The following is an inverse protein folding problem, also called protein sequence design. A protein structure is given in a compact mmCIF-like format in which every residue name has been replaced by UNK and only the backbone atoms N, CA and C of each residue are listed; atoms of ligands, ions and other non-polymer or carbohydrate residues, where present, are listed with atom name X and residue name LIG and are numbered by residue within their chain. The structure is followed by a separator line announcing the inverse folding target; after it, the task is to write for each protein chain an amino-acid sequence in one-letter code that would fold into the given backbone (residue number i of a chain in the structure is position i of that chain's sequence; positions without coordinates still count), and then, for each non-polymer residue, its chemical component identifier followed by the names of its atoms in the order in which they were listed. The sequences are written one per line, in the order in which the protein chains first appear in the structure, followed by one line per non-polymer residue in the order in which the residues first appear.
data_IF_593727890707
#
_entry.id   IF_593727890707
#
_cell.length_a   1.000
_cell.length_b   1.000
_cell.length_c   1.000
_cell.angle_alpha   90.00
_cell.angle_beta   90.00
_cell.angle_gamma   90.00
#
_symmetry.space_group_name_H-M   'P 1'
#
loop_
_entity.id
_entity.type
_entity.pdbx_description
1 polymer ?
#
# COMPACT_ATOMS: atom_id res chain seq x y z
N UNK A 1 -25.99 -13.96 -32.42
CA UNK A 1 -25.90 -14.86 -31.70
C UNK A 1 -24.48 -13.96 -30.45
N UNK A 2 -25.08 -13.61 -29.43
CA UNK A 2 -24.13 -12.99 -28.03
C UNK A 2 -23.84 -13.89 -27.11
N UNK A 3 -22.69 -14.64 -26.86
CA UNK A 3 -21.41 -15.36 -26.34
C UNK A 3 -21.93 -14.89 -25.04
N UNK A 4 -22.54 -15.65 -24.00
CA UNK A 4 -22.42 -14.68 -22.81
C UNK A 4 -21.04 -15.70 -21.88
N UNK A 5 -19.85 -14.74 -21.92
CA UNK A 5 -18.89 -15.23 -20.86
C UNK A 5 -19.24 -15.81 -19.26
N UNK A 6 -18.88 -17.24 -19.09
CA UNK A 6 -19.33 -17.26 -17.92
C UNK A 6 -18.80 -16.59 -17.21
N UNK A 7 -19.72 -16.63 -15.94
CA UNK A 7 -19.76 -15.41 -15.10
C UNK A 7 -18.69 -16.47 -13.49
N UNK A 8 -17.44 -16.78 -13.63
CA UNK A 8 -16.88 -17.52 -12.45
C UNK A 8 -16.83 -16.25 -11.27
N UNK A 9 -17.25 -17.43 -9.97
CA UNK A 9 -17.33 -17.11 -9.11
C UNK A 9 -16.07 -16.75 -8.00
N UNK A 10 -15.99 -15.58 -8.01
CA UNK A 10 -15.10 -14.96 -6.99
C UNK A 10 -14.22 -15.65 -6.38
N UNK A 11 -15.07 -16.27 -5.06
CA UNK A 11 -14.94 -16.95 -4.25
C UNK A 11 -14.57 -18.20 -4.54
N UNK A 12 -15.05 -19.01 -5.47
CA UNK A 12 -14.50 -20.49 -5.62
C UNK A 12 -12.48 -20.75 -6.55
N UNK A 13 -12.23 -18.99 -6.56
CA UNK A 13 -10.85 -19.25 -7.75
C UNK A 13 -10.38 -18.52 -6.65
N UNK A 14 -9.87 -17.78 -5.56
CA UNK A 14 -9.08 -17.19 -4.74
C UNK A 14 -9.54 -16.07 -5.27
N UNK A 15 -9.63 -15.34 -6.16
CA UNK A 15 -10.02 -14.19 -6.50
C UNK A 15 -10.81 -13.39 -5.77
N UNK A 16 -10.56 -12.84 -4.59
CA UNK A 16 -12.13 -11.93 -4.08
C UNK A 16 -11.50 -11.77 -2.54
N UNK A 17 -9.62 -11.74 -2.26
CA UNK A 17 -9.59 -11.08 -0.72
C UNK A 17 -10.16 -9.62 -0.95
N UNK A 18 -10.88 -8.90 0.11
CA UNK A 18 -10.60 -7.51 -0.21
C UNK A 18 -9.78 -6.72 -0.23
N UNK A 19 -9.52 -5.90 -1.17
CA UNK A 19 -8.70 -5.03 -1.38
C UNK A 19 -8.98 -3.94 -1.42
N UNK A 20 -7.82 -2.56 -1.23
CA UNK A 20 -8.35 -1.51 -1.28
C UNK A 20 -8.68 -0.85 -2.91
N UNK A 21 -8.33 -1.25 -3.62
CA UNK A 21 -9.16 -1.11 -5.54
C UNK A 21 -10.37 -0.91 -5.04
N UNK A 22 -10.98 0.41 -5.11
CA UNK A 22 -12.32 0.95 -5.70
C UNK A 22 -12.55 1.56 -6.82
N UNK A 23 -13.96 1.04 -7.14
CA UNK A 23 -14.03 1.52 -8.30
C UNK A 23 -14.36 2.92 -8.82
N UNK A 24 -15.19 3.77 -7.81
CA UNK A 24 -15.23 5.21 -7.77
C UNK A 24 -13.94 6.07 -7.66
N UNK A 25 -13.16 5.27 -6.97
CA UNK A 25 -12.05 6.06 -6.62
C UNK A 25 -10.97 5.94 -7.97
N UNK A 26 -11.21 4.52 -8.65
CA UNK A 26 -10.71 4.66 -9.89
C UNK A 26 -10.82 5.52 -11.03
N UNK A 27 -12.22 5.41 -11.16
CA UNK A 27 -13.43 6.82 -12.08
C UNK A 27 -12.80 7.72 -11.56
N UNK A 28 -12.71 8.48 -10.50
CA UNK A 28 -12.67 9.78 -9.95
C UNK A 28 -11.11 10.03 -9.79
N UNK A 29 -10.47 9.51 -9.89
CA UNK A 29 -8.59 9.59 -9.56
C UNK A 29 -7.62 8.73 -10.71
N UNK A 30 -8.18 8.49 -11.50
CA UNK A 30 -7.54 7.47 -12.52
C UNK A 30 -6.56 6.83 -12.30
N UNK A 31 -5.72 6.93 -13.27
CA UNK A 31 -4.54 5.61 -13.11
C UNK A 31 -3.43 5.85 -11.80
N UNK A 32 -3.30 7.22 -11.26
CA UNK A 32 -2.18 7.34 -10.49
C UNK A 32 -3.45 6.35 -9.14
N UNK A 33 -4.08 6.34 -8.71
CA UNK A 33 -4.92 5.63 -7.63
C UNK A 33 -4.87 3.74 -8.07
N UNK A 34 -5.10 3.64 -9.28
CA UNK A 34 -5.06 2.57 -9.89
C UNK A 34 -3.88 1.89 -9.18
N UNK A 35 -2.37 2.86 -10.06
CA UNK A 35 -1.20 2.47 -9.49
C UNK A 35 -0.62 2.72 -8.27
N UNK A 36 -1.35 3.27 -7.12
CA UNK A 36 -1.04 3.31 -5.76
C UNK A 36 -1.76 1.98 -4.91
N UNK A 37 -2.81 1.67 -5.25
CA UNK A 37 -4.04 0.62 -4.94
C UNK A 37 -3.12 -0.88 -5.27
N UNK A 38 -2.53 -1.04 -6.57
CA UNK A 38 -1.80 -1.96 -7.29
C UNK A 38 -1.06 -2.43 -6.38
N UNK A 39 -0.05 -1.02 -5.94
CA UNK A 39 1.66 -1.47 -5.68
C UNK A 39 1.14 -1.57 -4.23
N UNK A 40 0.35 -1.45 -3.22
CA UNK A 40 0.03 -1.49 -1.77
C UNK A 40 -0.56 -3.18 -2.16
N UNK A 41 -1.34 -3.34 -2.60
CA UNK A 41 -2.22 -4.52 -2.86
C UNK A 41 -0.89 -5.53 -2.96
N UNK A 42 0.07 -5.42 -3.65
CA UNK A 42 1.26 -6.41 -4.48
C UNK A 42 2.23 -6.24 -3.32
N UNK A 43 2.40 -5.19 -2.67
CA UNK A 43 3.47 -5.20 -1.68
C UNK A 43 3.04 -6.44 -0.46
N UNK A 44 1.81 -6.00 -0.02
CA UNK A 44 0.75 -6.78 0.80
C UNK A 44 1.14 -8.06 0.25
N UNK A 45 0.63 -8.83 -0.80
CA UNK A 45 0.94 -9.71 -1.46
C UNK A 45 2.55 -10.75 -1.36
N UNK A 46 3.47 -9.79 -1.54
CA UNK A 46 4.95 -10.27 -0.97
C UNK A 46 4.73 -10.54 0.75
N UNK A 47 4.47 -9.93 1.04
CA UNK A 47 4.49 -10.45 3.10
C UNK A 47 3.96 -11.62 2.97
N UNK A 48 2.85 -11.35 2.61
CA UNK A 48 1.97 -12.72 2.57
C UNK A 48 2.84 -14.18 2.73
N UNK A 49 3.49 -13.72 1.02
CA UNK A 49 4.18 -15.23 0.47
C UNK A 49 5.59 -15.15 1.34
N UNK A 50 5.87 -14.22 2.35
CA UNK A 50 6.99 -14.62 3.28
C UNK A 50 6.71 -14.74 4.71
N UNK A 51 5.41 -14.89 4.76
CA UNK A 51 4.94 -14.49 6.30
C UNK A 51 5.13 -16.41 6.86
N UNK A 52 6.55 -16.83 6.98
CA UNK A 52 7.09 -17.22 7.87
C UNK A 52 7.28 -17.33 8.87
N UNK A 53 7.19 -17.99 10.18
CA UNK A 53 6.98 -17.65 11.68
C UNK A 53 8.37 -16.82 11.94
N UNK A 54 9.45 -17.29 11.62
CA UNK A 54 10.87 -16.66 11.63
C UNK A 54 10.94 -15.81 10.57
N UNK A 55 10.47 -15.20 9.89
CA UNK A 55 10.59 -13.79 9.13
C UNK A 55 11.30 -13.15 9.39
N UNK A 56 12.41 -12.62 8.78
CA UNK A 56 13.10 -10.99 9.58
C UNK A 56 12.62 -9.90 9.40
N UNK A 57 11.58 -9.90 8.65
CA UNK A 57 10.88 -8.89 7.99
C UNK A 57 8.92 -8.42 8.42
N UNK A 58 8.90 -7.97 9.78
CA UNK A 58 7.50 -7.81 10.51
C UNK A 58 6.83 -6.56 9.36
N UNK A 59 5.72 -6.60 9.45
CA UNK A 59 4.67 -5.72 8.90
C UNK A 59 5.02 -4.44 9.06
N UNK A 60 6.38 -3.97 9.51
CA UNK A 60 6.78 -2.30 9.42
C UNK A 60 7.65 -2.43 7.89
N UNK A 61 8.07 -2.98 7.05
CA UNK A 61 8.82 -2.95 6.06
C UNK A 61 7.55 -2.87 4.49
N UNK A 62 6.53 -3.46 4.37
CA UNK A 62 5.78 -3.03 3.77
C UNK A 62 4.93 -1.85 4.10
N UNK A 63 4.93 -1.11 4.93
CA UNK A 63 4.80 0.05 5.58
C UNK A 63 5.28 1.06 5.17
N UNK A 64 6.99 1.10 5.48
CA UNK A 64 8.35 1.70 5.11
C UNK A 64 8.01 2.32 3.40
N UNK A 65 8.12 0.57 2.80
CA UNK A 65 7.99 0.89 1.22
C UNK A 65 7.22 1.54 0.43
N UNK A 66 5.80 1.30 0.98
CA UNK A 66 4.97 2.13 0.17
C UNK A 66 4.85 3.54 0.80
N UNK A 67 5.55 3.86 2.05
CA UNK A 67 5.97 4.99 2.33
C UNK A 67 6.33 5.93 1.45
N UNK A 68 7.95 5.27 1.25
CA UNK A 68 8.94 5.28 0.11
C UNK A 68 8.33 5.76 -1.52
N UNK A 69 7.25 5.14 -1.98
CA UNK A 69 6.37 5.06 -2.43
C UNK A 69 5.76 6.29 -3.04
N UNK A 70 4.82 6.50 -1.76
CA UNK A 70 3.90 7.54 -1.70
C UNK A 70 4.87 8.85 -1.79
N UNK A 71 5.77 9.05 -0.96
CA UNK A 71 6.77 10.43 -1.19
C UNK A 71 6.98 10.41 -2.45
N UNK A 72 7.51 9.60 -2.71
CA UNK A 72 8.95 9.94 -4.74
C UNK A 72 7.21 10.12 -5.70
N UNK A 73 5.85 9.53 -5.63
CA UNK A 73 4.75 9.66 -6.47
C UNK A 73 4.03 10.33 -6.35
N UNK A 74 3.59 11.30 -4.88
CA UNK A 74 2.63 12.17 -4.75
C UNK A 74 3.21 13.19 -4.13
N UNK A 75 2.39 14.67 -4.65
CA UNK A 75 2.94 15.95 -3.73
C UNK A 75 1.70 16.12 -2.99
N UNK A 76 1.62 16.61 -1.51
CA UNK A 76 0.76 16.42 -1.29
C UNK A 76 0.66 18.29 -1.07
N UNK A 77 1.24 18.89 -1.66
CA UNK A 77 1.04 19.99 -2.37
C UNK A 77 0.01 20.63 -3.20
N UNK A 78 0.01 19.43 -4.27
CA UNK A 78 -0.71 19.72 -5.05
C UNK A 78 -2.12 18.83 -4.98
N UNK A 79 -3.64 19.82 -5.07
CA UNK A 79 -4.79 20.17 -4.74
C UNK A 79 -5.67 18.49 -5.05
N UNK A 80 -5.00 17.88 -6.53
CA UNK A 80 -5.20 16.17 -6.76
C UNK A 80 -4.81 15.25 -6.42
N UNK A 81 -3.08 15.19 -5.76
CA UNK A 81 -2.77 14.16 -5.50
C UNK A 81 -3.74 14.55 -3.45
N UNK A 82 -3.57 15.34 -3.32
CA UNK A 82 -4.25 15.76 -1.93
C UNK A 82 -5.65 14.80 -1.49
N UNK A 83 -6.44 14.96 -2.81
CA UNK A 83 -7.69 14.61 -2.79
C UNK A 83 -7.74 13.53 -3.05
N UNK A 84 -6.91 12.45 -3.52
CA UNK A 84 -6.69 11.73 -4.18
C UNK A 84 -5.99 10.70 -2.30
N UNK A 85 -5.41 11.12 -1.96
CA UNK A 85 -4.63 10.63 -0.96
C UNK A 85 -5.57 10.55 0.23
N UNK A 86 -6.84 11.95 0.34
CA UNK A 86 -7.76 11.64 1.42
C UNK A 86 -8.94 10.57 1.37
N UNK A 87 -9.28 10.75 -0.47
CA UNK A 87 -10.31 9.48 -0.50
C UNK A 87 -9.57 8.49 0.07
N UNK A 88 -8.80 8.05 -0.38
CA UNK A 88 -7.78 6.61 -0.73
C UNK A 88 -7.60 6.01 0.38
N UNK A 89 -7.45 7.23 1.44
CA UNK A 89 -7.05 6.98 3.39
C UNK A 89 -8.60 6.69 3.75
N UNK A 90 -9.74 7.53 3.54
CA UNK A 90 -10.80 7.19 4.03
C UNK A 90 -11.70 6.20 3.42
N UNK A 91 -11.57 5.85 2.00
CA UNK A 91 -12.11 4.62 1.59
C UNK A 91 -11.65 3.42 2.53
N UNK A 92 -10.55 3.65 3.08
CA UNK A 92 -10.10 2.34 4.19
C UNK A 92 -10.17 2.15 5.29
N UNK A 93 -10.24 3.18 6.23
CA UNK A 93 -10.64 3.92 7.61
C UNK A 93 -11.96 3.67 7.81
N UNK A 94 -13.02 4.12 6.77
CA UNK A 94 -14.36 3.83 6.91
C UNK A 94 -14.98 2.68 6.25
N UNK A 95 -14.19 1.68 5.98
CA UNK A 95 -14.33 0.24 5.59
C UNK A 95 -15.40 -0.57 6.83
N UNK A 96 -16.11 -1.43 6.47
CA UNK A 96 -16.81 -2.37 7.55
C UNK A 96 -15.53 -2.97 8.35
N UNK A 97 -15.90 -3.17 9.36
CA UNK A 97 -14.45 -3.77 10.12
C UNK A 97 -15.01 -5.30 9.64
N UNK A 98 -14.01 -6.02 9.14
CA UNK A 98 -14.03 -7.82 8.48
C UNK A 98 -12.72 -8.22 8.29
N UNK A 99 -12.36 -9.10 7.03
CA UNK A 99 -11.45 -9.69 7.37
C UNK A 99 -10.47 -9.03 6.50
N UNK A 100 -8.82 -8.90 6.64
CA UNK A 100 -7.91 -8.08 6.51
C UNK A 100 -8.00 -7.92 5.23
N UNK A 101 -8.32 -6.66 4.77
CA UNK A 101 -7.81 -5.91 3.29
C UNK A 101 -6.43 -5.59 2.87
N UNK A 102 -6.28 -6.15 1.51
CA UNK A 102 -5.21 -6.23 0.93
C UNK A 102 -5.24 -4.68 0.61
N UNK A 103 -3.56 -3.99 0.79
CA UNK A 103 -3.71 -2.68 0.81
C UNK A 103 -3.97 -1.67 1.96
N UNK A 104 -4.26 -2.61 3.21
CA UNK A 104 -4.92 -1.59 4.80
C UNK A 104 -3.81 -1.90 4.86
N UNK A 105 -2.23 -1.52 4.73
CA UNK A 105 -1.01 -0.77 5.12
C UNK A 105 -0.75 1.02 4.89
N UNK A 106 -1.57 1.32 4.24
CA UNK A 106 -1.91 2.58 3.35
C UNK A 106 -2.05 3.40 4.46
N UNK A 107 -3.40 3.57 5.41
CA UNK A 107 -3.69 4.79 6.31
C UNK A 107 -1.83 5.05 6.81
N UNK A 108 -1.51 3.69 7.47
CA UNK A 108 0.04 3.78 7.68
C UNK A 108 1.01 4.32 7.34
N UNK A 109 1.14 4.30 6.23
CA UNK A 109 2.28 4.88 5.59
C UNK A 109 2.04 6.12 5.49
N UNK A 110 0.68 6.81 4.73
CA UNK A 110 0.69 8.03 5.59
C UNK A 110 0.89 8.91 6.63
N UNK A 111 0.51 8.31 7.55
CA UNK A 111 0.61 8.59 8.88
C UNK A 111 2.06 8.94 9.66
N UNK A 112 2.99 7.98 8.82
CA UNK A 112 4.40 7.77 9.30
C UNK A 112 4.62 8.91 8.60
N UNK A 113 4.39 8.99 6.77
CA UNK A 113 5.15 10.29 6.35
C UNK A 113 4.71 12.07 6.90
N UNK A 114 3.41 11.91 7.54
CA UNK A 114 3.22 13.26 8.18
C UNK A 114 3.69 12.91 9.76
N UNK A 115 3.99 12.12 10.21
CA UNK A 115 4.79 11.93 11.51
C UNK A 115 5.98 12.20 11.52
N UNK A 116 6.71 11.77 10.82
CA UNK A 116 8.06 12.75 10.22
C UNK A 116 8.47 13.72 9.49
N UNK A 117 7.30 14.46 9.46
CA UNK A 117 7.31 15.62 8.95
C UNK A 117 7.68 15.80 7.64
N UNK A 118 7.25 14.74 6.97
CA UNK A 118 7.75 14.93 5.09
C UNK A 118 6.40 15.17 4.59
N UNK A 119 5.48 14.67 5.18
CA UNK A 119 4.11 15.63 4.54
C UNK A 119 3.51 16.89 5.40
N UNK A 120 2.37 17.30 5.11
CA UNK A 120 1.86 18.72 5.65
C UNK A 120 1.28 17.92 6.87
N UNK A 121 1.60 18.57 8.28
CA UNK A 121 0.60 18.28 9.66
C UNK A 121 -0.90 18.14 9.70
N UNK A 122 -1.56 19.09 8.54
CA UNK A 122 -2.74 19.28 8.99
C UNK A 122 -3.84 18.30 8.54
N UNK A 123 -2.75 17.33 7.18
CA UNK A 123 -3.14 16.07 6.97
C UNK A 123 -3.36 14.68 8.42
N UNK A 124 -3.02 15.14 9.31
CA UNK A 124 -3.27 14.23 10.46
C UNK A 124 -5.42 14.53 11.10
N UNK A 125 -5.94 15.47 9.96
CA UNK A 125 -6.92 15.51 10.61
C UNK A 125 -8.13 14.47 9.78
N UNK A 126 -7.36 13.37 9.14
CA UNK A 126 -8.13 11.86 8.70
C UNK A 126 -7.75 11.91 9.70
N UNK A 127 -7.12 11.49 10.48
CA UNK A 127 -6.70 9.73 11.31
C UNK A 127 -7.43 10.41 12.78
N UNK A 128 -8.27 11.43 13.03
CA UNK A 128 -9.38 11.51 14.09
C UNK A 128 -10.02 10.77 15.03
N UNK A 129 -10.41 9.85 14.32
CA UNK A 129 -10.67 8.35 14.64
C UNK A 129 -10.15 7.45 15.04
N UNK A 130 -8.63 7.54 14.79
CA UNK A 130 -7.82 6.38 15.72
C UNK A 130 -7.72 7.01 17.24
N UNK A 131 -8.01 6.12 18.26
CA UNK A 131 -7.81 6.36 19.54
C UNK A 131 -7.00 6.29 19.95
N UNK A 132 -5.70 5.17 19.74
CA UNK A 132 -4.36 5.12 19.88
C UNK A 132 -3.38 5.45 18.53
N UNK A 133 -2.29 5.86 18.79
CA UNK A 133 -1.09 5.31 17.92
C UNK A 133 -0.79 4.11 17.97
N UNK A 134 -0.13 3.72 16.33
CA UNK A 134 -0.03 2.32 16.13
C UNK A 134 1.53 2.31 16.76
N UNK A 135 1.81 2.16 18.33
CA UNK A 135 3.34 2.14 18.91
C UNK A 135 4.19 1.36 18.50
N UNK A 136 3.87 0.37 18.16
CA UNK A 136 4.85 -1.27 17.88
C UNK A 136 5.24 -1.23 16.27
N UNK A 137 4.37 0.02 15.74
CA UNK A 137 4.71 -0.19 14.04
C UNK A 137 5.19 0.87 14.18
N UNK A 138 5.57 1.98 15.26
CA UNK A 138 6.69 3.37 14.64
C UNK A 138 7.84 2.54 15.69
N UNK A 139 7.93 1.77 16.82
CA UNK A 139 9.18 1.06 17.34
C UNK A 139 9.71 0.10 16.04
N UNK A 140 8.87 -0.57 15.18
CA UNK A 140 9.51 -1.51 13.93
C UNK A 140 9.72 -0.67 12.95
N UNK A 141 9.26 0.52 12.90
CA UNK A 141 9.90 1.43 11.29
C UNK A 141 10.87 2.30 11.70
N UNK A 142 11.14 3.05 12.67
CA UNK A 142 12.35 3.77 13.61
C UNK A 142 13.81 2.95 12.92
N UNK A 143 13.67 1.75 13.06
CA UNK A 143 15.16 1.44 12.59
C UNK A 143 15.50 1.17 10.77
N UNK A 144 14.38 1.01 10.00
CA UNK A 144 14.67 1.24 8.76
C UNK A 144 14.78 2.43 7.79
N UNK A 145 14.54 3.49 9.07
CA UNK A 145 14.69 4.72 8.48
C UNK A 145 16.52 5.57 8.67
N UNK A 146 17.04 4.94 9.19
CA UNK A 146 18.75 4.80 9.53
C UNK A 146 19.50 5.23 8.49
N UNK A 147 18.98 3.85 7.43
CA UNK A 147 19.53 4.11 5.80
C UNK A 147 18.61 3.48 5.21
N UNK A 148 17.41 4.93 5.00
CA UNK A 148 16.39 4.46 4.48
C UNK A 148 16.66 4.45 2.46
N UNK A 149 17.41 4.66 1.89
CA UNK A 149 17.83 4.32 0.79
C UNK A 149 18.47 2.94 0.88
N UNK A 150 19.74 2.50 1.64
CA UNK A 150 19.84 1.68 1.33
C UNK A 150 18.56 0.46 1.77
N UNK A 151 17.99 0.43 2.36
CA UNK A 151 16.86 -0.81 2.74
C UNK A 151 15.74 -0.72 1.99
N UNK A 152 15.37 0.17 1.62
CA UNK A 152 14.76 0.85 -0.19
C UNK A 152 15.03 -0.17 -1.08
N UNK A 153 16.34 0.28 -1.65
CA UNK A 153 17.05 -1.06 -2.42
C UNK A 153 16.58 -2.00 -1.79
N UNK A 154 17.00 -3.26 -0.99
CA UNK A 154 17.32 -3.93 -0.04
C UNK A 154 15.86 -4.76 -0.39
N UNK A 155 14.75 -4.26 0.08
CA UNK A 155 13.33 -4.20 0.34
C UNK A 155 12.53 -4.73 -0.95
N UNK A 156 13.02 -3.21 -2.22
CA UNK A 156 12.54 -3.34 -3.62
C UNK A 156 12.95 -4.77 -4.36
N UNK A 157 14.66 -5.01 -3.93
CA UNK A 157 14.98 -6.30 -4.76
C UNK A 157 14.25 -7.48 -4.33
N UNK A 158 14.23 -7.52 -2.33
CA UNK A 158 13.33 -8.61 -2.06
C UNK A 158 11.98 -8.93 -2.68
N UNK A 159 11.07 -7.89 -2.96
CA UNK A 159 9.99 -8.02 -3.74
C UNK A 159 9.68 -8.20 -4.95
N UNK A 160 11.08 -8.25 -5.80
CA UNK A 160 11.27 -8.59 -7.44
C UNK A 160 11.52 -10.04 -7.39
N UNK A 161 12.42 -10.34 -6.90
CA UNK A 161 13.08 -12.07 -6.33
C UNK A 161 12.22 -12.64 -5.59
N UNK A 162 11.02 -12.11 -4.98
CA UNK A 162 9.71 -13.25 -4.24
C UNK A 162 8.88 -13.63 -5.59
N UNK A 163 9.19 -15.35 -5.66
CA UNK A 163 8.14 -15.78 -6.37
C UNK A 163 6.97 -15.46 -6.70
N UNK A 164 5.89 -14.76 -7.45
CA UNK A 164 4.44 -14.48 -7.21
C UNK A 164 3.39 -14.94 -7.93
N UNK A 165 2.50 -16.00 -7.82
CA UNK A 165 1.25 -16.03 -8.22
C UNK A 165 -0.05 -15.75 -8.01
N UNK A 166 -0.83 -14.86 -9.20
CA UNK A 166 -0.22 -14.26 -10.24
C UNK A 166 1.01 -13.13 -10.21
N UNK A 167 1.92 -13.27 -11.06
CA UNK A 167 2.81 -12.07 -11.29
C UNK A 167 2.50 -10.46 -10.57
N UNK A 168 3.82 -10.20 -9.91
CA UNK A 168 3.29 -8.27 -9.50
C UNK A 168 3.15 -7.81 -10.90
N UNK A 169 2.44 -6.97 -10.91
CA UNK A 169 1.84 -6.09 -11.59
C UNK A 169 2.63 -5.21 -12.77
N UNK A 170 2.92 -4.62 -13.78
CA UNK A 170 3.48 -4.19 -14.70
C UNK A 170 4.01 -2.75 -14.03
N UNK A 171 2.87 -1.75 -13.36
CA UNK A 171 3.54 -1.01 -12.84
C UNK A 171 3.83 -1.03 -11.20
N UNK A 172 4.22 -2.28 -10.71
CA UNK A 172 4.64 -2.71 -9.50
C UNK A 172 6.08 -2.75 -10.15
N UNK A 173 6.02 -3.56 -10.90
CA UNK A 173 7.57 -3.95 -11.22
C UNK A 173 8.45 -2.88 -11.85
N UNK A 174 7.67 -1.84 -12.74
CA UNK A 174 8.22 -0.58 -13.00
C UNK A 174 9.29 -0.23 -11.93
N UNK A 175 7.83 0.41 -10.68
CA UNK A 175 8.19 0.78 -9.30
C UNK A 175 9.74 0.80 -8.85
N UNK A 176 9.34 -0.88 -8.48
CA UNK A 176 10.51 -1.51 -7.44
C UNK A 176 11.65 -1.31 -8.20
N UNK A 177 12.09 -1.70 -9.76
CA UNK A 177 13.19 -1.33 -10.42
C UNK A 177 13.82 -0.42 -10.15
N UNK A 178 12.56 0.88 -10.13
CA UNK A 178 13.47 2.47 -9.98
C UNK A 178 13.65 2.48 -8.49
N UNK A 179 12.93 1.51 -8.00
CA UNK A 179 13.66 1.86 -6.51
C UNK A 179 15.08 1.10 -5.94
N UNK A 180 15.60 0.16 -7.21
CA UNK A 180 16.68 -0.52 -6.59
C UNK A 180 17.83 -0.05 -7.09
N UNK A 181 17.76 1.38 -7.83
CA UNK A 181 18.90 2.38 -8.86
C UNK A 181 19.35 1.81 -10.08
#
# INVERSE_FOLDING_TARGET
MRVKLPTVSARSEGLGLPTIMDRALASRHGATYVHLAVFAIDVDRVRDSLDDVDSPHPFAWEVFLLERYLVDRLDPGDPAHRALIEDAVLGVLEGEPGEPVMGSQLPFAVWDAIARGVWPDDMRAMFRGWKARPKELVAALAPLWGDADRVTRELAQLCLDTPMEPPLAPPTLETLRAMTG
#
